data_IF_733037639161
#
_entry.id   IF_733037639161
#
_cell.length_a   1.000
_cell.length_b   1.000
_cell.length_c   1.000
_cell.angle_alpha   90.00
_cell.angle_beta   90.00
_cell.angle_gamma   90.00
#
_symmetry.space_group_name_H-M   'P 1'
#
loop_
_entity.id
_entity.type
_entity.pdbx_description
1 polymer ?
#
# COMPACT_ATOMS: atom_id res chain seq x y z
N UNK A 1 -10.88 -23.31 -5.12
CA UNK A 1 -12.15 -22.42 -5.30
C UNK A 1 -11.03 -20.99 -5.14
N UNK A 2 -10.66 -20.11 -6.35
CA UNK A 2 -9.83 -18.72 -6.59
C UNK A 2 -11.21 -18.16 -5.89
N UNK A 3 -10.65 -17.19 -4.88
CA UNK A 3 -11.68 -16.24 -4.54
C UNK A 3 -11.54 -14.86 -5.35
N UNK A 4 -12.45 -14.79 -6.20
CA UNK A 4 -12.43 -13.71 -7.32
C UNK A 4 -12.83 -12.18 -6.93
N UNK A 5 -12.57 -11.30 -7.21
CA UNK A 5 -13.63 -10.14 -7.35
C UNK A 5 -13.45 -9.57 -5.53
N UNK A 6 -12.27 -10.20 -4.69
CA UNK A 6 -11.66 -9.32 -3.86
C UNK A 6 -11.19 -7.97 -3.83
N UNK A 7 -11.91 -7.12 -3.39
CA UNK A 7 -11.68 -5.62 -3.11
C UNK A 7 -10.16 -5.42 -2.08
N UNK A 8 -8.97 -5.01 -2.93
CA UNK A 8 -7.79 -5.59 -1.88
C UNK A 8 -7.21 -3.78 -1.90
N UNK A 9 -5.92 -3.59 -0.92
CA UNK A 9 -5.59 -2.54 -0.91
C UNK A 9 -3.85 -2.76 -0.13
N UNK A 10 -2.85 -2.11 -0.60
CA UNK A 10 -1.63 -1.93 0.16
C UNK A 10 -1.05 -0.81 0.87
N UNK A 11 -0.59 -0.84 1.99
CA UNK A 11 0.20 0.07 2.58
C UNK A 11 1.51 -0.84 2.94
N UNK A 12 2.56 -0.25 2.51
CA UNK A 12 3.49 -0.56 2.43
C UNK A 12 4.66 0.71 3.09
N UNK A 13 5.83 0.09 4.09
CA UNK A 13 6.71 1.00 5.07
C UNK A 13 7.42 0.25 4.69
N UNK A 14 9.07 1.25 4.51
CA UNK A 14 9.99 0.73 4.34
C UNK A 14 11.14 2.36 4.72
N UNK A 15 12.25 1.32 4.94
CA UNK A 15 13.83 2.47 4.85
C UNK A 15 14.11 3.19 4.13
N UNK A 16 13.63 2.62 2.96
CA UNK A 16 14.30 3.37 1.79
C UNK A 16 13.22 4.46 1.19
N UNK A 17 14.08 5.45 0.22
CA UNK A 17 13.18 6.16 -0.58
C UNK A 17 12.33 5.65 -0.92
N UNK A 18 10.77 6.60 -1.29
CA UNK A 18 9.48 6.20 -1.51
C UNK A 18 9.61 5.79 -3.21
N UNK A 19 10.57 5.87 -3.40
CA UNK A 19 10.85 6.72 -5.43
C UNK A 19 11.75 5.38 -5.45
N UNK A 20 12.22 4.40 -4.90
CA UNK A 20 13.28 3.60 -5.15
C UNK A 20 12.48 1.99 -5.97
N UNK A 21 13.36 1.76 -6.76
CA UNK A 21 12.59 0.50 -6.90
C UNK A 21 12.19 -0.43 -6.29
N UNK A 22 12.61 -0.81 -5.09
CA UNK A 22 12.29 -1.61 -3.84
C UNK A 22 10.31 -1.56 -4.11
N UNK A 23 9.84 -0.18 -3.63
CA UNK A 23 8.56 0.05 -3.70
C UNK A 23 7.62 0.15 -5.23
N UNK A 24 8.80 -0.14 -6.46
CA UNK A 24 8.11 -0.21 -7.41
C UNK A 24 7.91 -1.94 -8.11
N UNK A 25 8.82 -3.00 -7.64
CA UNK A 25 8.92 -3.99 -7.24
C UNK A 25 8.00 -4.77 -6.41
N UNK A 26 7.27 -4.39 -5.22
CA UNK A 26 6.35 -4.83 -4.51
C UNK A 26 5.17 -4.28 -4.69
N UNK A 27 5.01 -3.17 -5.49
CA UNK A 27 3.47 -2.92 -6.14
C UNK A 27 3.33 -3.75 -7.60
N UNK A 28 4.10 -4.08 -8.64
CA UNK A 28 4.13 -4.76 -9.70
C UNK A 28 3.97 -6.49 -9.20
N UNK A 29 4.39 -7.08 -8.00
CA UNK A 29 3.97 -8.11 -7.43
C UNK A 29 2.85 -8.09 -6.97
N UNK A 30 2.30 -7.39 -6.18
CA UNK A 30 0.66 -7.11 -5.61
C UNK A 30 -0.04 -6.76 -7.23
N UNK A 31 0.23 -6.21 -7.77
CA UNK A 31 -0.74 -6.07 -9.29
C UNK A 31 -0.62 -7.33 -9.99
N UNK A 32 0.69 -8.16 -9.81
CA UNK A 32 0.35 -9.36 -11.03
C UNK A 32 -0.72 -10.34 -9.72
N UNK A 33 -0.41 -10.36 -8.65
CA UNK A 33 -1.27 -11.36 -7.97
C UNK A 33 -2.57 -11.03 -8.02
N UNK A 34 -2.96 -9.64 -8.27
CA UNK A 34 -4.34 -9.53 -7.94
C UNK A 34 -4.88 -9.38 -9.70
N UNK A 35 -4.03 -9.31 -10.17
CA UNK A 35 -4.42 -9.52 -12.30
C UNK A 35 -4.72 -11.52 -11.93
N UNK A 36 -3.87 -12.17 -11.36
CA UNK A 36 -4.12 -13.29 -11.67
C UNK A 36 -5.35 -14.07 -10.71
N UNK A 37 -5.98 -13.16 -10.04
CA UNK A 37 -6.78 -13.20 -8.97
C UNK A 37 -7.90 -12.88 -9.03
N UNK A 38 -7.80 -12.31 -10.08
CA UNK A 38 -9.18 -11.21 -10.44
C UNK A 38 -10.00 -10.44 -9.29
N UNK A 39 -8.54 -9.69 -8.61
CA UNK A 39 -8.96 -9.16 -7.47
C UNK A 39 -8.97 -7.14 -7.79
N UNK A 40 -9.70 -7.01 -7.36
CA UNK A 40 -9.77 -5.34 -7.13
C UNK A 40 -8.80 -4.20 -6.41
N UNK A 41 -8.01 -4.25 -7.16
CA UNK A 41 -6.86 -3.31 -6.59
C UNK A 41 -7.59 -2.09 -6.12
N UNK A 42 -7.89 -1.06 -4.62
CA UNK A 42 -8.13 -0.06 -4.23
C UNK A 42 -7.45 1.20 -4.42
N UNK A 43 -6.49 0.73 -3.77
CA UNK A 43 -5.55 1.59 -3.57
C UNK A 43 -4.10 0.94 -3.22
N UNK A 44 -2.95 1.85 -3.74
CA UNK A 44 -1.46 1.71 -2.92
C UNK A 44 -0.73 2.79 -2.45
N UNK A 45 -0.41 2.82 -1.43
CA UNK A 45 0.44 3.88 -0.28
C UNK A 45 1.50 3.40 0.10
N UNK A 46 2.88 3.55 -0.22
CA UNK A 46 4.00 3.54 0.38
C UNK A 46 4.80 4.32 1.13
N UNK A 47 5.63 3.93 2.09
CA UNK A 47 6.06 5.58 2.98
C UNK A 47 7.19 5.07 3.30
N UNK A 48 8.00 5.77 3.67
CA UNK A 48 9.25 6.28 4.28
C UNK A 48 9.59 6.23 5.42
N UNK A 49 9.65 4.79 6.29
CA UNK A 49 10.16 5.04 7.43
C UNK A 49 11.40 4.45 8.06
N UNK A 50 12.35 5.20 8.85
CA UNK A 50 13.44 3.97 9.76
C UNK A 50 13.21 3.87 10.86
N UNK A 51 12.67 4.47 11.86
CA UNK A 51 11.96 4.25 13.01
C UNK A 51 10.98 3.91 13.48
N UNK A 52 9.95 2.68 14.60
CA UNK A 52 8.46 2.42 14.54
C UNK A 52 7.60 3.12 14.65
N UNK A 53 8.06 4.29 15.43
CA UNK A 53 7.06 5.58 15.65
C UNK A 53 7.28 6.81 14.68
N UNK A 54 7.67 7.19 13.97
CA UNK A 54 7.91 7.85 12.76
C UNK A 54 7.31 7.83 11.34
N UNK A 55 6.16 7.27 11.35
CA UNK A 55 5.29 7.23 10.46
C UNK A 55 3.54 7.89 11.51
N UNK A 56 3.70 7.38 12.54
CA UNK A 56 2.33 7.76 13.16
C UNK A 56 2.81 9.30 13.87
N UNK A 57 3.91 9.73 13.83
CA UNK A 57 4.78 11.41 13.86
C UNK A 57 3.89 12.05 13.05
N UNK A 58 4.02 11.14 12.19
CA UNK A 58 3.93 11.56 10.54
C UNK A 58 2.24 12.27 10.16
N UNK A 59 1.74 13.60 10.56
CA UNK A 59 0.67 13.62 10.61
C UNK A 59 -0.17 13.83 9.33
N UNK A 60 0.32 13.94 7.96
CA UNK A 60 -0.14 14.14 6.42
C UNK A 60 -0.09 12.98 6.61
N UNK A 61 0.83 11.83 6.59
CA UNK A 61 0.70 10.22 6.26
C UNK A 61 -0.91 9.95 6.55
N UNK A 62 -0.62 9.97 7.58
CA UNK A 62 -1.87 9.45 9.15
C UNK A 62 -3.44 10.38 8.29
N UNK A 63 -3.40 11.29 8.36
CA UNK A 63 -4.39 12.01 7.47
C UNK A 63 -4.48 11.50 6.39
N UNK A 64 -3.90 11.26 5.40
CA UNK A 64 -4.61 10.71 3.78
C UNK A 64 -4.44 9.02 4.16
N UNK A 65 -4.19 8.31 5.45
CA UNK A 65 -4.12 7.07 5.82
C UNK A 65 -6.09 7.12 6.35
N UNK A 66 -6.17 8.02 7.43
CA UNK A 66 -7.56 8.46 7.54
C UNK A 66 -8.60 8.70 6.45
N UNK A 67 -8.69 9.47 5.34
CA UNK A 67 -8.76 9.57 3.99
C UNK A 67 -9.30 8.40 3.11
N UNK A 68 -8.38 7.53 3.35
CA UNK A 68 -8.66 6.87 2.52
C UNK A 68 -9.66 5.35 3.13
N UNK A 69 -9.34 5.08 4.54
CA UNK A 69 -10.16 4.82 5.13
C UNK A 69 -11.92 4.85 5.05
N UNK A 70 -12.07 6.28 5.29
CA UNK A 70 -13.21 6.99 4.63
C UNK A 70 -14.00 6.67 3.28
N UNK A 71 -13.21 6.70 2.85
CA UNK A 71 -13.62 6.29 1.08
C UNK A 71 -14.12 5.45 0.26
N UNK A 72 -13.55 4.34 1.46
CA UNK A 72 -13.44 2.60 1.12
C UNK A 72 -14.87 2.19 1.38
#
# INVERSE_FOLDING_TARGET
MQLKNKKVGTIVVGGSPVDSIQYELIDKQFDCMAKYLSWDMLFKKSYYATARDELEKNKDSMNELEGIGKNL
#
